data_IF_274558688864
#
_entry.id   IF_274558688864
#
_cell.length_a   1.000
_cell.length_b   1.000
_cell.length_c   1.000
_cell.angle_alpha   90.00
_cell.angle_beta   90.00
_cell.angle_gamma   90.00
#
_symmetry.space_group_name_H-M   'P 1'
#
loop_
_entity.id
_entity.type
_entity.pdbx_description
1 polymer ?
#
# COMPACT_ATOMS: atom_id res chain seq x y z
N UNK A 1 -16.01 -18.13 -16.94
CA UNK A 1 -16.14 -18.38 -15.59
C UNK A 1 -16.09 -17.64 -14.59
N UNK A 2 -17.03 -17.40 -13.38
CA UNK A 2 -16.58 -16.54 -12.16
C UNK A 2 -15.51 -16.77 -11.83
N UNK A 3 -14.46 -15.94 -11.35
CA UNK A 3 -13.65 -16.08 -10.26
C UNK A 3 -13.65 -17.06 -8.92
N UNK A 4 -12.94 -17.33 -8.37
CA UNK A 4 -13.53 -18.50 -7.54
C UNK A 4 -12.95 -16.89 -5.90
N UNK A 5 -12.34 -16.30 -6.46
CA UNK A 5 -11.86 -14.54 -5.58
C UNK A 5 -13.15 -14.21 -5.31
N UNK A 6 -13.08 -14.48 -3.61
CA UNK A 6 -14.15 -13.76 -2.68
C UNK A 6 -13.53 -13.13 -1.39
N UNK A 7 -12.18 -12.32 -1.56
CA UNK A 7 -11.45 -11.53 -0.38
C UNK A 7 -10.31 -10.87 -1.84
N UNK A 8 -10.63 -9.37 -1.45
CA UNK A 8 -9.30 -8.65 -1.80
C UNK A 8 -8.48 -7.44 -0.87
N UNK A 9 -7.45 -8.31 -0.68
CA UNK A 9 -6.21 -7.59 0.19
C UNK A 9 -5.78 -6.25 -0.74
N UNK A 10 -5.36 -4.99 -0.37
CA UNK A 10 -5.24 -3.55 -0.92
C UNK A 10 -3.71 -3.66 0.29
N UNK A 11 -3.26 -3.16 -0.45
CA UNK A 11 -1.93 -1.91 -0.28
C UNK A 11 -2.76 -0.54 -0.18
N UNK A 12 -2.31 0.41 0.77
CA UNK A 12 -2.74 1.46 1.09
C UNK A 12 -2.19 2.96 -0.29
N UNK A 13 -0.96 2.76 0.15
CA UNK A 13 -0.46 4.57 -0.22
C UNK A 13 0.02 4.02 -1.65
N UNK A 14 -0.43 4.75 -2.41
CA UNK A 14 -0.39 4.43 -3.93
C UNK A 14 -1.19 3.91 -4.95
N UNK A 15 -2.15 2.95 -3.80
CA UNK A 15 -2.76 1.94 -4.39
C UNK A 15 -3.93 2.76 -3.99
N UNK A 16 -4.77 2.72 -2.86
CA UNK A 16 -6.27 3.54 -2.54
C UNK A 16 -6.10 4.61 -2.32
N UNK A 17 -4.96 5.36 -1.83
CA UNK A 17 -4.65 6.88 -1.76
C UNK A 17 -3.37 7.16 -2.19
N UNK A 18 -3.73 8.48 -2.87
CA UNK A 18 -2.59 9.20 -3.37
C UNK A 18 -1.73 9.98 -2.57
N UNK A 19 -0.85 8.80 -1.95
CA UNK A 19 -0.07 9.74 -0.91
C UNK A 19 1.21 9.76 -1.37
N UNK A 20 1.79 9.93 -2.59
CA UNK A 20 2.99 9.76 -3.02
C UNK A 20 3.88 10.92 -3.04
N UNK A 21 2.74 12.48 -3.26
CA UNK A 21 3.63 13.92 -3.03
C UNK A 21 4.02 13.90 -1.22
N UNK A 22 3.15 13.62 -0.52
CA UNK A 22 3.39 13.43 1.21
C UNK A 22 4.55 13.15 1.29
N UNK A 23 4.76 11.88 0.73
CA UNK A 23 6.04 10.84 1.15
C UNK A 23 6.72 11.41 0.41
N UNK A 24 7.12 12.00 -0.89
CA UNK A 24 8.49 12.30 -1.03
C UNK A 24 8.87 13.63 -0.89
N UNK A 25 7.84 14.96 -0.56
CA UNK A 25 8.02 15.77 0.23
C UNK A 25 8.25 15.32 1.81
N UNK A 26 8.43 15.01 2.53
CA UNK A 26 8.22 14.48 3.40
C UNK A 26 9.99 13.88 3.91
N UNK A 27 9.93 12.91 2.96
CA UNK A 27 11.75 12.27 2.55
C UNK A 27 12.39 13.71 2.53
N UNK A 28 12.03 14.42 1.74
CA UNK A 28 12.91 15.27 1.22
C UNK A 28 13.63 16.37 2.12
N UNK A 29 12.11 16.77 3.15
CA UNK A 29 12.37 17.56 4.26
C UNK A 29 13.18 16.99 5.29
N UNK A 30 13.18 15.53 5.75
CA UNK A 30 13.91 14.86 6.30
C UNK A 30 15.28 15.13 6.01
N UNK A 31 15.79 14.63 4.57
CA UNK A 31 16.77 14.62 4.62
C UNK A 31 17.64 15.76 4.25
N UNK A 32 16.85 16.36 3.76
CA UNK A 32 17.47 18.30 3.72
C UNK A 32 18.40 18.59 5.40
N UNK A 33 17.35 18.19 6.12
CA UNK A 33 18.18 17.85 7.45
C UNK A 33 19.29 17.53 8.00
N UNK A 34 19.11 16.29 8.03
CA UNK A 34 20.71 15.38 8.04
C UNK A 34 21.15 15.24 7.01
N UNK A 35 21.15 15.41 5.54
CA UNK A 35 21.94 15.55 4.70
C UNK A 35 22.14 16.66 3.26
N UNK A 36 22.16 18.04 4.17
CA UNK A 36 21.56 18.98 2.72
C UNK A 36 22.23 18.92 1.65
N UNK A 37 21.37 19.02 0.57
CA UNK A 37 21.48 19.15 -0.81
C UNK A 37 22.03 17.83 -1.54
N UNK A 38 22.34 17.02 -0.30
CA UNK A 38 22.69 15.36 -1.29
C UNK A 38 21.72 14.62 -2.35
N UNK A 39 20.22 14.85 -1.41
CA UNK A 39 19.01 13.94 -2.20
C UNK A 39 18.10 14.92 -2.79
N UNK A 40 17.71 14.63 -4.06
CA UNK A 40 17.02 14.79 -5.38
C UNK A 40 15.51 13.79 -5.43
N UNK A 41 14.53 14.71 -5.79
CA UNK A 41 13.35 13.49 -6.11
C UNK A 41 13.09 12.66 -6.50
N UNK A 42 13.89 11.85 -7.67
CA UNK A 42 14.33 11.23 -8.34
C UNK A 42 15.34 10.00 -6.86
N UNK A 43 15.60 10.77 -6.31
CA UNK A 43 16.50 9.64 -5.12
C UNK A 43 16.03 9.77 -4.17
N UNK A 44 14.76 9.56 -3.84
CA UNK A 44 13.62 9.53 -2.91
C UNK A 44 12.53 7.96 -3.42
N UNK A 45 12.32 8.18 -4.75
CA UNK A 45 11.17 7.13 -4.95
C UNK A 45 11.44 5.80 -5.04
N UNK A 46 13.08 5.41 -4.83
CA UNK A 46 13.03 3.78 -4.41
C UNK A 46 12.40 3.64 -3.13
N UNK A 47 12.88 4.96 -2.24
CA UNK A 47 12.49 4.54 -0.48
C UNK A 47 10.84 4.49 -0.15
N UNK A 48 10.12 4.58 -1.61
CA UNK A 48 8.38 4.57 -1.50
C UNK A 48 8.11 2.60 -1.69
N UNK A 49 7.56 2.16 -0.35
CA UNK A 49 7.64 1.34 -0.22
C UNK A 49 8.27 0.42 1.09
N UNK A 50 9.70 0.69 1.22
CA UNK A 50 10.10 0.04 2.43
C UNK A 50 9.60 0.49 3.78
N UNK A 51 9.90 -0.02 4.53
CA UNK A 51 9.65 0.71 6.27
C UNK A 51 10.59 1.28 6.09
N UNK A 52 10.30 2.83 7.19
CA UNK A 52 10.91 3.87 7.12
C UNK A 52 12.37 3.53 7.93
N UNK A 53 12.75 2.26 9.13
CA UNK A 53 13.49 2.01 9.57
C UNK A 53 14.69 1.43 8.87
N UNK A 54 14.16 0.67 7.97
CA UNK A 54 15.30 -0.20 6.26
C UNK A 54 15.66 1.15 5.78
N UNK A 55 14.67 2.43 5.14
CA UNK A 55 15.78 3.73 4.58
C UNK A 55 16.49 4.10 5.50
N UNK A 56 15.85 4.57 6.42
CA UNK A 56 17.14 5.52 7.92
C UNK A 56 18.20 4.52 8.09
N UNK A 57 17.87 3.35 8.77
CA UNK A 57 18.85 2.08 8.70
C UNK A 57 19.63 2.55 8.12
N UNK A 58 19.66 2.14 6.56
CA UNK A 58 20.90 1.85 5.50
C UNK A 58 21.64 3.47 5.72
N UNK A 59 21.16 4.37 5.57
CA UNK A 59 21.88 5.35 5.36
C UNK A 59 22.67 6.10 6.82
N UNK A 60 21.72 5.92 8.06
CA UNK A 60 22.26 6.46 8.98
C UNK A 60 22.44 5.69 10.23
N UNK A 61 22.35 4.66 10.63
CA UNK A 61 22.51 3.58 11.79
C UNK A 61 21.97 4.07 12.88
N UNK A 62 22.85 5.27 13.20
CA UNK A 62 23.14 5.81 14.60
C UNK A 62 22.20 7.03 14.86
N UNK A 63 21.21 7.69 13.80
CA UNK A 63 20.18 8.83 14.13
C UNK A 63 18.88 8.22 13.52
N UNK A 64 19.02 6.52 13.21
CA UNK A 64 17.45 6.01 12.42
C UNK A 64 16.27 6.60 13.21
N UNK A 65 16.14 7.04 14.66
CA UNK A 65 15.04 7.44 15.46
C UNK A 65 14.59 8.96 15.09
N UNK A 66 16.07 9.87 15.24
CA UNK A 66 15.48 10.71 15.02
C UNK A 66 15.02 11.86 13.76
N UNK A 67 15.60 10.32 12.69
CA UNK A 67 15.29 10.66 10.97
C UNK A 67 13.28 10.21 11.12
N UNK A 68 13.52 9.08 12.12
CA UNK A 68 11.70 8.61 12.33
C UNK A 68 10.38 9.69 12.79
N UNK A 69 11.27 10.25 14.16
CA UNK A 69 10.66 11.29 14.51
C UNK A 69 10.60 12.89 13.59
N UNK A 70 11.99 13.09 12.68
CA UNK A 70 11.51 14.46 12.22
C UNK A 70 10.38 13.56 10.74
N UNK A 71 10.23 12.63 10.19
CA UNK A 71 9.59 12.27 9.27
C UNK A 71 8.09 11.92 9.61
N UNK A 72 8.24 11.72 10.54
CA UNK A 72 6.56 11.27 11.11
C UNK A 72 6.08 12.42 11.49
N UNK A 73 6.71 14.01 12.61
CA UNK A 73 6.35 14.18 12.31
C UNK A 73 5.95 15.83 11.65
N UNK A 74 6.96 15.96 10.31
CA UNK A 74 6.47 16.81 8.95
C UNK A 74 5.44 16.12 8.43
N UNK A 75 5.40 14.48 7.96
CA UNK A 75 4.12 13.62 7.47
C UNK A 75 3.00 13.63 7.96
N UNK A 76 2.54 14.22 9.53
CA UNK A 76 1.58 14.33 10.29
C UNK A 76 0.93 16.01 9.69
N UNK A 77 1.76 16.76 9.89
CA UNK A 77 1.40 17.74 9.86
C UNK A 77 0.97 18.59 8.51
N UNK A 78 1.35 17.81 7.13
CA UNK A 78 1.47 18.24 5.74
C UNK A 78 0.07 16.89 5.56
N UNK A 79 -0.40 16.04 6.00
CA UNK A 79 -1.05 14.82 5.65
C UNK A 79 -2.38 14.85 4.85
N UNK A 80 -3.09 15.98 5.49
CA UNK A 80 -4.43 16.24 4.72
C UNK A 80 -4.08 17.03 3.66
N UNK A 81 -3.59 17.98 3.67
CA UNK A 81 -3.47 18.46 2.79
C UNK A 81 -2.65 18.20 1.52
N UNK A 82 -1.63 17.23 1.23
CA UNK A 82 -1.41 16.33 0.61
C UNK A 82 -1.63 15.30 -0.18
N UNK A 83 -2.76 14.30 0.42
CA UNK A 83 -3.50 12.81 0.44
C UNK A 83 -4.69 13.37 -0.30
N UNK A 84 -3.99 12.90 -1.68
CA UNK A 84 -5.49 12.41 -2.78
C UNK A 84 -6.44 11.57 -3.06
N UNK A 85 -7.01 11.20 -3.28
CA UNK A 85 -7.92 9.87 -4.23
C UNK A 85 -7.39 9.76 -5.50
N UNK A 86 -7.54 8.34 -5.54
CA UNK A 86 -7.26 7.96 -7.04
C UNK A 86 -8.88 7.99 -7.45
N UNK A 87 -8.79 7.98 -8.74
CA UNK A 87 -10.04 8.37 -9.69
C UNK A 87 -10.60 6.68 -9.33
N UNK A 88 -11.93 6.43 -9.46
CA UNK A 88 -12.36 4.85 -9.87
C UNK A 88 -12.20 4.42 -8.51
N UNK A 89 -11.57 4.40 -6.95
CA UNK A 89 -11.37 3.61 -5.99
C UNK A 89 -12.74 3.57 -5.10
N UNK A 90 -12.98 4.40 -5.17
CA UNK A 90 -14.23 4.85 -3.84
C UNK A 90 -15.33 3.95 -4.62
N UNK A 91 -15.98 4.43 -5.74
CA UNK A 91 -17.02 3.61 -6.56
C UNK A 91 -16.54 1.98 -6.73
N UNK A 92 -15.66 1.76 -6.59
CA UNK A 92 -15.05 0.01 -7.11
C UNK A 92 -15.06 -0.11 -5.62
N UNK A 93 -15.07 0.14 -4.68
CA UNK A 93 -14.52 -0.69 -2.99
C UNK A 93 -16.24 -0.04 -2.60
N UNK A 94 -16.67 0.62 -2.61
CA UNK A 94 -18.51 0.52 -2.22
C UNK A 94 -18.93 -1.38 -3.28
N UNK A 95 -18.51 -0.60 -4.44
CA UNK A 95 -19.77 -2.40 -5.29
C UNK A 95 -19.30 -3.51 -4.89
N UNK A 96 -17.93 -3.26 -4.85
CA UNK A 96 -17.37 -4.69 -4.51
C UNK A 96 -17.69 -5.39 -2.77
N UNK A 97 -18.07 -4.10 -1.89
CA UNK A 97 -18.54 -4.63 -0.55
C UNK A 97 -19.91 -4.71 -0.83
N UNK A 98 -20.67 -3.81 -1.47
CA UNK A 98 -22.24 -4.25 -1.90
C UNK A 98 -22.58 -5.56 -2.30
N UNK A 99 -22.09 -6.09 -3.11
CA UNK A 99 -21.82 -7.71 -3.79
C UNK A 99 -20.83 -9.05 -2.88
N UNK A 100 -20.41 -8.25 -1.88
CA UNK A 100 -20.27 -9.22 -0.52
C UNK A 100 -18.63 -9.95 0.06
N UNK A 101 -17.95 -9.08 -1.58
CA UNK A 101 -16.32 -9.44 -0.76
C UNK A 101 -16.01 -8.74 0.33
N UNK A 102 -15.16 -10.32 0.76
CA UNK A 102 -14.38 -9.57 2.07
C UNK A 102 -13.19 -8.54 1.61
N UNK A 103 -13.22 -7.15 2.13
CA UNK A 103 -12.09 -6.71 1.67
C UNK A 103 -11.20 -6.43 3.21
N UNK A 104 -9.42 -6.20 2.84
CA UNK A 104 -8.60 -6.12 3.55
C UNK A 104 -7.57 -5.03 3.35
N UNK A 105 -6.80 -4.68 3.82
CA UNK A 105 -5.82 -3.50 4.29
C UNK A 105 -4.80 -3.84 4.20
N UNK A 106 -3.73 -3.90 4.12
CA UNK A 106 -2.02 -4.88 4.09
C UNK A 106 -1.13 -4.06 3.67
N UNK A 107 -0.99 -2.86 4.84
CA UNK A 107 0.37 -1.99 4.98
C UNK A 107 1.25 -1.59 5.57
N UNK A 108 2.63 -1.13 5.23
CA UNK A 108 3.89 -0.69 5.79
C UNK A 108 3.61 0.34 6.64
N UNK A 109 2.75 0.72 6.45
CA UNK A 109 2.15 2.33 7.45
C UNK A 109 1.80 1.72 9.01
N UNK A 110 2.05 2.96 9.93
CA UNK A 110 1.15 2.51 11.30
C UNK A 110 -0.19 2.28 10.88
N UNK A 111 -1.04 2.03 11.98
CA UNK A 111 -2.44 1.63 12.05
C UNK A 111 -2.77 3.03 12.20
N UNK A 112 -2.43 4.15 12.76
CA UNK A 112 -3.22 5.39 13.56
C UNK A 112 -3.03 6.23 12.41
N UNK A 113 -1.74 5.89 11.37
CA UNK A 113 -1.50 6.84 10.64
C UNK A 113 -2.01 6.58 8.87
N UNK A 114 -2.84 4.93 8.93
CA UNK A 114 -3.41 4.46 7.83
C UNK A 114 -4.60 4.76 8.49
N UNK A 115 -5.04 4.66 9.33
CA UNK A 115 -6.40 5.09 9.52
C UNK A 115 -6.89 6.57 9.60
N UNK A 116 -5.95 7.65 9.35
CA UNK A 116 -6.20 8.96 9.40
C UNK A 116 -6.21 9.61 7.76
N UNK A 117 -5.42 8.16 7.18
CA UNK A 117 -5.98 8.42 5.78
C UNK A 117 -7.08 7.91 4.90
N UNK A 118 -7.45 6.54 5.10
CA UNK A 118 -8.63 5.96 5.57
C UNK A 118 -10.19 7.16 5.77
N UNK A 119 -10.39 7.48 6.75
CA UNK A 119 -11.29 8.50 7.00
C UNK A 119 -11.34 9.61 6.16
N UNK A 120 -10.25 10.54 5.70
CA UNK A 120 -9.85 12.00 5.21
C UNK A 120 -10.78 11.48 3.87
N UNK A 121 -10.14 10.00 3.15
CA UNK A 121 -11.07 9.48 1.97
C UNK A 121 -12.30 8.84 2.00
N UNK A 122 -13.08 8.83 3.26
CA UNK A 122 -13.96 8.41 3.81
C UNK A 122 -14.01 6.86 3.38
N UNK A 123 -13.01 5.62 3.45
CA UNK A 123 -12.91 4.71 3.08
C UNK A 123 -13.11 3.51 4.37
N UNK A 124 -13.02 4.09 5.35
CA UNK A 124 -12.55 3.67 6.32
C UNK A 124 -14.01 2.31 6.79
N UNK A 125 -14.96 2.86 6.45
CA UNK A 125 -16.00 1.88 6.84
C UNK A 125 -16.39 0.22 5.60
N UNK A 126 -15.46 0.24 4.43
CA UNK A 126 -15.46 -0.86 3.54
C UNK A 126 -15.03 -2.03 3.93
N UNK A 127 -13.74 -1.42 4.95
CA UNK A 127 -12.58 -2.40 5.34
C UNK A 127 -13.32 -3.34 6.11
N UNK A 128 -13.03 -4.59 6.41
CA UNK A 128 -12.96 -5.58 7.42
C UNK A 128 -11.73 -5.79 8.38
N UNK A 129 -10.87 -5.67 8.00
CA UNK A 129 -9.94 -5.73 8.38
C UNK A 129 -8.32 -4.94 7.79
N UNK A 130 -7.70 -4.57 8.78
CA UNK A 130 -6.54 -4.43 8.54
C UNK A 130 -5.14 -4.67 8.56
N UNK A 131 -4.67 -4.91 7.84
CA UNK A 131 -2.98 -5.03 8.71
C UNK A 131 -2.03 -4.33 8.71
N UNK A 132 -1.75 -3.63 9.49
CA UNK A 132 -0.32 -2.47 9.46
C UNK A 132 1.07 -2.98 10.34
N UNK A 133 1.87 -2.35 9.96
CA UNK A 133 3.20 -2.49 10.29
C UNK A 133 3.28 -2.77 11.60
N UNK A 134 2.63 -2.63 13.16
CA UNK A 134 2.92 -2.70 14.07
C UNK A 134 2.00 -3.88 14.44
N UNK A 135 1.64 -4.46 13.69
CA UNK A 135 0.57 -5.54 13.90
C UNK A 135 1.33 -6.95 13.59
N UNK A 136 2.59 -6.63 13.30
CA UNK A 136 3.31 -8.17 12.44
C UNK A 136 5.09 -8.15 12.52
N UNK A 137 5.68 -8.87 12.28
CA UNK A 137 6.90 -8.93 13.31
C UNK A 137 7.89 -9.16 11.80
N UNK A 138 7.23 -9.77 10.33
CA UNK A 138 7.62 -9.35 9.18
C UNK A 138 6.98 -8.62 8.06
N UNK A 139 7.02 -7.57 7.78
CA UNK A 139 6.67 -6.73 6.69
C UNK A 139 6.45 -6.95 5.06
N UNK A 140 5.51 -6.98 4.59
CA UNK A 140 6.18 -7.29 2.55
C UNK A 140 7.09 -6.80 2.46
N UNK A 141 8.13 -7.51 1.53
CA UNK A 141 7.61 -8.98 0.98
C UNK A 141 7.54 -10.62 1.93
N UNK A 142 7.44 -10.55 2.80
CA UNK A 142 7.01 -11.58 4.00
C UNK A 142 5.83 -11.76 3.92
N UNK A 143 5.09 -13.15 4.05
CA UNK A 143 3.25 -13.38 3.47
C UNK A 143 2.61 -13.25 4.96
N UNK A 144 3.65 -13.31 6.33
CA UNK A 144 3.02 -12.87 7.06
C UNK A 144 1.69 -11.98 7.40
N UNK A 145 1.84 -10.75 7.13
CA UNK A 145 0.83 -9.89 7.27
C UNK A 145 -0.58 -10.10 6.47
N UNK A 146 -0.64 -10.96 5.30
CA UNK A 146 -1.06 -11.01 3.83
C UNK A 146 -2.13 -12.69 5.17
N UNK A 147 -1.31 -13.38 5.48
CA UNK A 147 -1.67 -14.87 6.23
C UNK A 147 -2.40 -14.56 7.45
N UNK A 148 -2.74 -13.22 7.81
CA UNK A 148 -2.84 -12.58 9.38
C UNK A 148 -4.08 -11.80 9.10
N UNK A 149 -3.65 -11.21 7.37
CA UNK A 149 -5.35 -10.86 6.95
C UNK A 149 -6.47 -11.75 6.88
N UNK A 150 -5.72 -13.06 5.96
CA UNK A 150 -6.83 -13.85 5.67
C UNK A 150 -7.35 -15.07 7.00
N UNK A 151 -6.93 -15.00 7.62
CA UNK A 151 -7.30 -15.04 9.17
C UNK A 151 -8.48 -14.56 9.84
N UNK A 152 -8.13 -13.47 9.66
CA UNK A 152 -9.00 -12.23 10.51
C UNK A 152 -10.34 -12.43 9.54
N UNK A 153 -10.27 -12.73 7.88
CA UNK A 153 -11.16 -12.70 7.11
C UNK A 153 -11.83 -14.00 6.93
N UNK A 154 -11.22 -15.51 7.48
CA UNK A 154 -12.04 -16.51 7.44
C UNK A 154 -11.98 -17.04 5.71
N UNK A 155 -10.41 -16.66 5.00
CA UNK A 155 -10.42 -16.81 4.10
C UNK A 155 -8.71 -17.43 3.77
N UNK A 156 -9.03 -18.22 2.63
CA UNK A 156 -7.90 -18.71 2.25
C UNK A 156 -7.40 -18.18 0.73
N UNK A 157 -5.86 -18.75 0.67
CA UNK A 157 -4.87 -17.69 -0.45
C UNK A 157 -5.27 -17.98 -1.64
N UNK A 158 -5.72 -19.44 -2.21
CA UNK A 158 -6.61 -19.71 -3.28
C UNK A 158 -7.95 -18.35 -3.60
N UNK A 159 -8.38 -18.29 -2.64
CA UNK A 159 -9.71 -17.36 -3.21
C UNK A 159 -9.17 -15.94 -2.54
N UNK A 160 -7.93 -15.44 -2.63
CA UNK A 160 -7.88 -13.93 -2.24
C UNK A 160 -6.91 -13.07 -3.40
N UNK A 161 -7.08 -11.83 -3.81
CA UNK A 161 -6.20 -11.42 -4.43
C UNK A 161 -5.77 -10.50 -3.77
N UNK A 162 -4.28 -9.93 -3.55
CA UNK A 162 -3.45 -9.07 -3.61
C UNK A 162 -3.00 -7.57 -4.38
N UNK A 163 -3.44 -6.73 -4.19
CA UNK A 163 -3.50 -5.33 -4.79
C UNK A 163 -2.78 -4.38 -4.97
N UNK A 164 -1.57 -3.96 -5.13
CA UNK A 164 -0.34 -2.83 -4.96
C UNK A 164 0.39 -2.56 -5.92
N UNK A 165 0.71 -1.54 -5.59
CA UNK A 165 1.47 -0.62 -6.33
C UNK A 165 2.98 -0.48 -6.59
N UNK A 166 3.30 -1.70 -5.58
CA UNK A 166 4.99 -2.19 -5.43
C UNK A 166 5.37 -3.76 -5.47
N UNK A 167 6.69 -3.87 -5.82
CA UNK A 167 6.92 -5.45 -5.88
C UNK A 167 6.90 -5.48 -4.33
N UNK A 168 6.94 -4.80 -3.42
CA UNK A 168 6.44 -5.92 -1.92
C UNK A 168 5.08 -6.71 -1.87
N UNK A 169 4.24 -6.36 -2.29
CA UNK A 169 3.00 -6.50 -2.31
C UNK A 169 2.74 -7.37 -3.63
N UNK A 170 3.30 -7.44 -4.64
CA UNK A 170 3.09 -8.78 -5.36
C UNK A 170 4.05 -9.73 -5.03
N UNK A 171 5.05 -9.56 -4.52
CA UNK A 171 6.07 -10.76 -4.23
C UNK A 171 5.39 -11.35 -2.76
N UNK A 172 4.89 -10.55 -1.90
CA UNK A 172 3.79 -10.86 -0.63
C UNK A 172 2.60 -11.96 -0.86
N UNK A 173 2.25 -11.60 -1.59
CA UNK A 173 1.06 -11.86 -2.33
C UNK A 173 1.38 -13.70 -3.20
N UNK A 174 2.69 -13.48 -4.27
CA UNK A 174 3.44 -15.05 -4.62
C UNK A 174 3.53 -15.41 -3.29
N UNK A 175 4.15 -15.05 -2.26
CA UNK A 175 4.60 -15.83 -1.27
C UNK A 175 3.69 -16.41 -0.57
N UNK A 176 2.19 -15.83 -0.11
CA UNK A 176 1.34 -16.44 0.08
C UNK A 176 0.41 -17.39 -0.25
N UNK A 177 0.80 -17.24 -1.68
CA UNK A 177 0.11 -18.28 -2.66
C UNK A 177 -1.23 -17.92 -2.87
N UNK A 178 -1.80 -16.45 -2.53
CA UNK A 178 -2.89 -15.54 -3.65
C UNK A 178 -2.54 -15.08 -4.92
N UNK A 179 -3.71 -14.61 -5.52
CA UNK A 179 -3.41 -13.73 -6.82
C UNK A 179 -3.11 -12.53 -6.45
N UNK A 180 -2.08 -11.99 -7.32
CA UNK A 180 -1.48 -10.71 -7.57
C UNK A 180 -1.73 -9.44 -8.76
N UNK A 181 -2.38 -8.50 -8.27
CA UNK A 181 -2.31 -7.62 -9.45
C UNK A 181 -1.88 -6.29 -8.60
N UNK A 182 -0.84 -5.32 -9.68
CA UNK A 182 -0.37 -4.62 -9.92
C UNK A 182 -0.83 -3.20 -10.40
N UNK A 183 -0.78 -2.32 -9.89
CA UNK A 183 -1.74 -0.74 -10.30
C UNK A 183 -0.62 -0.20 -11.30
N UNK A 184 -1.26 0.46 -12.40
CA UNK A 184 -0.44 1.07 -13.22
C UNK A 184 -0.38 2.13 -13.19
N UNK A 185 -0.91 2.86 -12.46
CA UNK A 185 -0.64 4.52 -11.76
C UNK A 185 0.10 4.06 -10.75
N UNK A 186 0.79 3.32 -10.03
CA UNK A 186 2.01 3.61 -9.50
C UNK A 186 3.36 4.88 -9.99
N UNK A 187 3.55 5.35 -8.85
CA UNK A 187 5.11 6.44 -9.15
C UNK A 187 6.01 5.70 -10.02
N UNK A 188 5.95 4.81 -9.58
CA UNK A 188 7.40 3.78 -10.17
C UNK A 188 7.15 3.19 -11.53
N UNK A 189 5.62 3.16 -12.08
CA UNK A 189 5.32 3.16 -13.20
C UNK A 189 5.12 1.64 -14.01
N UNK A 190 4.29 0.95 -14.56
CA UNK A 190 3.76 -0.30 -14.79
C UNK A 190 4.75 -0.89 -15.44
N UNK A 191 6.10 -0.59 -16.29
CA UNK A 191 6.97 -1.52 -16.38
C UNK A 191 7.61 -1.90 -15.44
N UNK A 192 8.09 -1.08 -14.24
CA UNK A 192 8.48 -1.54 -13.22
C UNK A 192 7.97 -3.08 -12.61
N UNK A 193 6.87 -2.74 -12.34
CA UNK A 193 5.57 -4.03 -11.52
C UNK A 193 5.94 -4.66 -12.72
N UNK A 194 5.44 -4.63 -14.17
CA UNK A 194 6.02 -5.88 -14.85
C UNK A 194 6.33 -6.92 -14.72
N UNK A 195 8.05 -6.10 -14.34
CA UNK A 195 9.19 -7.20 -14.04
C UNK A 195 8.54 -8.29 -12.85
N UNK A 196 8.01 -8.41 -11.96
CA UNK A 196 7.50 -8.99 -11.01
C UNK A 196 6.15 -9.61 -11.31
N UNK A 197 6.30 -10.01 -12.63
CA UNK A 197 4.87 -10.57 -12.92
C UNK A 197 3.33 -10.71 -12.19
N UNK A 198 2.94 -10.02 -11.64
CA UNK A 198 1.28 -10.18 -11.25
C UNK A 198 0.54 -10.64 -12.20
N UNK A 199 -0.78 -11.64 -11.56
CA UNK A 199 -1.43 -11.62 -12.75
C UNK A 199 -2.04 -11.17 -13.56
N UNK A 200 -2.42 -9.72 -12.77
CA UNK A 200 -3.09 -8.97 -13.24
C UNK A 200 -2.49 -7.36 -13.51
N UNK A 201 -2.71 -6.50 -14.11
CA UNK A 201 -2.14 -4.96 -14.25
C UNK A 201 -3.56 -4.11 -14.74
N UNK A 202 -4.08 -3.53 -13.59
CA UNK A 202 -4.79 -2.25 -13.77
C UNK A 202 -4.54 -1.15 -14.04
N UNK A 203 -5.24 -0.92 -15.17
CA UNK A 203 -4.98 0.59 -15.78
C UNK A 203 -6.23 1.20 -14.83
N UNK A 204 -6.96 0.92 -14.53
CA UNK A 204 -7.76 1.78 -13.47
C UNK A 204 -8.49 0.45 -12.05
N UNK A 205 -9.15 1.25 -11.08
CA UNK A 205 -9.41 0.31 -10.20
C UNK A 205 -10.39 -0.22 -10.54
N UNK A 206 -11.52 0.18 -11.22
CA UNK A 206 -12.66 -0.35 -11.89
C UNK A 206 -12.24 -1.57 -12.67
N UNK A 207 -11.12 -1.74 -13.65
CA UNK A 207 -10.70 -3.57 -13.76
C UNK A 207 -11.56 -4.43 -12.84
N UNK A 208 -10.91 -4.32 -11.69
CA UNK A 208 -11.41 -5.10 -10.62
C UNK A 208 -12.17 -6.07 -11.07
N UNK A 209 -13.59 -4.74 -11.35
CA UNK A 209 -14.90 -5.37 -11.76
C UNK A 209 -15.08 -6.45 -12.62
N UNK A 210 -14.43 -6.28 -13.70
CA UNK A 210 -14.09 -6.65 -14.70
C UNK A 210 -13.56 -8.16 -14.69
N UNK A 211 -12.40 -8.43 -14.02
CA UNK A 211 -11.28 -9.58 -13.67
C UNK A 211 -12.51 -10.64 -12.63
N UNK A 212 -13.17 -9.97 -11.40
CA UNK A 212 -13.88 -11.02 -10.89
C UNK A 212 -15.37 -11.18 -11.45
N UNK A 213 -15.63 -10.54 -13.00
CA UNK A 213 -16.59 -11.16 -13.21
C UNK A 213 -17.64 -10.37 -12.93
N UNK A 214 -17.71 -9.04 -12.36
CA UNK A 214 -19.00 -8.22 -12.13
C UNK A 214 -18.95 -7.21 -12.61
N UNK A 215 -18.67 -6.86 -13.85
CA UNK A 215 -18.58 -5.74 -14.73
C UNK A 215 -19.87 -6.30 -15.90
#
# INVERSE_FOLDING_TARGET
MKSNINTILFDLDGTLIDTNELIISTYLHTLEKYFPGKYTREDVLPFLGPTLHEVFGAMDPERVEEMVIEYRTYNLANHDALVKEFVGVMETIETLKKKGYKLGIVTTKREDVAFKGLRLMKLDPFFDVMIAYDHVKKVKPDPEPIFLALEKLDSKPEEALMVGDNFHDVLAGKNAGTKTAGVSWSIKGREYLAKYEPDYMLENMRDLLTILGEG
#
